data_IF_043337576279
#
_entry.id   IF_043337576279
#
_cell.length_a   1.000
_cell.length_b   1.000
_cell.length_c   1.000
_cell.angle_alpha   90.00
_cell.angle_beta   90.00
_cell.angle_gamma   90.00
#
_symmetry.space_group_name_H-M   'P 1'
#
loop_
_entity.id
_entity.type
_entity.pdbx_description
1 polymer ?
#
# COMPACT_ATOMS: atom_id res chain seq x y z
N UNK A 1 -4.92 -1.54 -21.37
CA UNK A 1 -5.03 -0.92 -20.25
C UNK A 1 -3.66 -1.17 -19.07
N UNK A 2 -3.39 -0.08 -18.21
CA UNK A 2 -2.14 0.34 -17.59
C UNK A 2 -2.70 -0.35 -16.07
N UNK A 3 -1.77 -1.19 -15.95
CA UNK A 3 -2.02 -1.83 -14.75
C UNK A 3 -2.00 -1.17 -13.22
N UNK A 4 -3.59 -1.16 -12.39
CA UNK A 4 -3.48 -0.42 -11.23
C UNK A 4 -2.24 -0.48 -10.23
N UNK A 5 -1.27 0.17 -9.61
CA UNK A 5 -0.40 0.21 -9.09
C UNK A 5 -0.48 -0.15 -7.48
N UNK A 6 0.38 -1.26 -7.75
CA UNK A 6 0.58 -1.85 -6.00
C UNK A 6 1.55 -1.65 -5.27
N UNK A 7 0.81 -1.41 -3.78
CA UNK A 7 1.95 -0.90 -2.86
C UNK A 7 1.69 -1.37 -1.85
N UNK A 8 3.17 -2.00 -1.19
CA UNK A 8 2.85 -3.12 -0.05
C UNK A 8 2.89 -1.86 0.76
N UNK A 9 1.88 -2.66 2.12
CA UNK A 9 1.71 -2.15 3.47
C UNK A 9 2.56 -3.00 4.37
N UNK A 10 3.06 -2.73 4.98
CA UNK A 10 3.83 -3.35 6.05
C UNK A 10 3.00 -3.22 7.32
N UNK A 11 2.37 -4.44 7.88
CA UNK A 11 1.54 -4.24 9.03
C UNK A 11 2.74 -4.80 10.45
N UNK A 12 2.64 -3.99 11.59
CA UNK A 12 2.87 -4.18 12.59
C UNK A 12 2.50 -5.59 13.69
N UNK A 13 3.22 -6.55 13.49
CA UNK A 13 2.68 -7.38 14.92
C UNK A 13 2.52 -7.14 15.99
N UNK A 14 1.38 -7.51 16.47
CA UNK A 14 0.42 -7.96 17.24
C UNK A 14 1.50 -7.45 18.94
N UNK A 15 1.70 -6.70 19.89
CA UNK A 15 2.49 -6.14 21.01
C UNK A 15 2.11 -7.26 22.24
N UNK A 16 2.95 -7.07 23.29
CA UNK A 16 2.50 -7.71 24.47
C UNK A 16 1.46 -6.38 25.42
N UNK A 17 1.41 -5.16 25.35
CA UNK A 17 0.96 -4.49 26.36
C UNK A 17 -0.35 -4.98 26.20
N UNK A 18 -1.27 -4.60 27.45
CA UNK A 18 -2.66 -5.58 27.81
C UNK A 18 -3.59 -4.35 26.83
N UNK A 19 -3.68 -3.15 26.51
CA UNK A 19 -4.19 -2.33 25.99
C UNK A 19 -4.06 -2.12 24.09
N UNK A 20 -3.39 -3.28 23.67
CA UNK A 20 -2.98 -3.84 22.40
C UNK A 20 -4.28 -4.49 22.09
N UNK A 21 -4.78 -3.81 20.88
CA UNK A 21 -5.69 -4.08 20.04
C UNK A 21 -5.64 -4.09 18.74
N UNK A 22 -4.76 -4.11 18.29
CA UNK A 22 -4.69 -3.48 16.70
C UNK A 22 -5.60 -3.58 15.85
N UNK A 23 -6.45 -1.82 16.28
CA UNK A 23 -7.66 -2.02 15.81
C UNK A 23 -7.62 -1.76 13.93
N UNK A 24 -6.60 -1.19 13.07
CA UNK A 24 -6.14 -0.90 12.41
C UNK A 24 -5.61 -2.53 11.53
N UNK A 25 -5.75 -2.69 9.80
CA UNK A 25 -6.95 -2.17 8.93
C UNK A 25 -8.33 -2.66 9.66
N UNK A 26 -9.48 -1.70 9.22
CA UNK A 26 -11.00 -1.78 9.42
C UNK A 26 -11.47 -2.50 8.33
N UNK A 27 -11.09 -3.78 8.14
CA UNK A 27 -11.63 -4.50 7.23
C UNK A 27 -12.82 -4.77 6.92
N UNK A 28 -14.30 -4.42 8.07
CA UNK A 28 -15.39 -4.67 7.91
C UNK A 28 -16.04 -4.01 7.39
N UNK A 29 -15.21 -2.20 7.26
CA UNK A 29 -15.54 -0.99 6.71
C UNK A 29 -14.50 -0.49 5.58
N UNK A 30 -13.67 -1.76 5.15
CA UNK A 30 -13.05 -0.71 4.02
C UNK A 30 -11.97 0.07 4.00
N UNK A 31 -11.50 0.10 5.51
CA UNK A 31 -10.95 1.45 5.98
C UNK A 31 -9.58 1.11 6.39
N UNK A 32 -8.24 2.53 6.57
CA UNK A 32 -7.29 1.99 7.10
C UNK A 32 -6.76 3.60 6.71
N UNK A 33 -5.80 3.59 8.33
CA UNK A 33 -5.46 4.57 8.44
C UNK A 33 -6.05 5.26 9.40
N UNK A 34 -7.52 5.24 9.61
CA UNK A 34 -8.24 5.76 11.14
C UNK A 34 -7.82 6.11 12.18
N UNK A 35 -7.06 4.95 12.57
CA UNK A 35 -6.36 5.14 14.24
C UNK A 35 -4.94 6.19 13.98
N UNK A 36 -4.50 6.66 12.99
CA UNK A 36 -3.29 7.72 12.49
C UNK A 36 -1.77 6.71 12.45
N UNK A 37 -2.74 5.37 12.16
CA UNK A 37 -1.12 4.36 11.79
C UNK A 37 -0.89 4.78 10.29
N UNK A 38 0.82 4.97 10.65
CA UNK A 38 1.33 5.11 9.39
C UNK A 38 1.51 6.64 8.89
N UNK A 39 0.32 7.09 9.71
CA UNK A 39 0.74 9.22 9.40
C UNK A 39 2.04 9.52 9.22
N UNK A 40 2.84 8.93 9.89
CA UNK A 40 4.40 9.54 9.63
C UNK A 40 5.06 8.82 8.28
N UNK A 41 4.37 7.96 7.54
CA UNK A 41 5.06 7.31 6.43
C UNK A 41 3.94 7.39 5.24
N UNK A 42 3.35 6.59 5.17
CA UNK A 42 2.37 6.00 4.33
C UNK A 42 0.93 6.57 4.30
N UNK A 43 0.46 6.93 5.29
CA UNK A 43 -0.94 7.77 5.89
C UNK A 43 -0.49 9.34 5.66
N UNK A 44 0.44 9.91 5.43
CA UNK A 44 1.26 11.09 5.46
C UNK A 44 0.67 12.19 4.61
N UNK A 45 0.05 13.09 5.28
CA UNK A 45 -1.18 14.12 4.91
C UNK A 45 -1.06 14.70 3.66
N UNK A 46 0.42 15.36 4.25
CA UNK A 46 1.06 15.69 2.30
C UNK A 46 1.36 15.12 1.29
N UNK A 47 1.20 14.04 1.45
CA UNK A 47 1.47 12.97 0.38
C UNK A 47 0.34 11.60 0.09
N UNK A 48 -0.91 12.41 0.63
CA UNK A 48 -1.52 11.15 0.83
C UNK A 48 -2.43 10.70 -0.53
N UNK A 49 -2.43 11.70 -1.57
CA UNK A 49 -3.22 11.80 -2.89
C UNK A 49 -2.02 10.47 -4.02
N UNK A 50 -0.88 10.25 -3.32
CA UNK A 50 0.03 9.76 -4.18
C UNK A 50 -0.50 7.80 -4.08
N UNK A 51 -1.65 7.58 -3.26
CA UNK A 51 -2.13 6.33 -2.66
C UNK A 51 -3.38 6.54 -3.46
N UNK A 52 -3.93 7.52 -4.07
CA UNK A 52 -5.54 7.56 -4.45
C UNK A 52 -5.02 6.72 -6.08
N UNK A 53 -6.40 5.60 -6.29
CA UNK A 53 -6.36 5.25 -7.22
C UNK A 53 -5.42 3.41 -7.36
N UNK A 54 -4.69 3.72 -6.35
CA UNK A 54 -3.59 2.34 -5.66
C UNK A 54 -4.29 1.62 -5.78
N UNK A 55 -3.88 0.17 -5.77
CA UNK A 55 -4.32 -1.42 -4.80
C UNK A 55 -3.27 -1.13 -3.54
N UNK A 56 -3.86 -1.38 -1.99
CA UNK A 56 -3.08 -1.62 -1.00
C UNK A 56 -2.74 -2.98 -1.07
N UNK A 57 -1.48 -3.64 -0.84
CA UNK A 57 -1.14 -5.12 -0.23
C UNK A 57 -0.90 -4.93 0.63
N UNK A 58 -1.77 -5.69 1.81
CA UNK A 58 -1.19 -5.88 3.67
C UNK A 58 -0.72 -6.92 3.53
N UNK A 59 1.00 -6.75 4.03
CA UNK A 59 1.55 -7.63 4.68
C UNK A 59 2.01 -7.58 6.16
N UNK A 60 1.74 -8.87 6.57
CA UNK A 60 1.48 -9.51 8.28
C UNK A 60 2.88 -10.37 8.05
N UNK A 61 3.60 -9.84 9.01
CA UNK A 61 4.45 -10.50 9.26
C UNK A 61 4.43 -11.52 10.49
N UNK A 62 4.69 -12.67 10.60
CA UNK A 62 4.51 -13.77 11.95
C UNK A 62 4.91 -14.67 11.77
N UNK A 63 5.36 -15.95 12.68
CA UNK A 63 5.84 -16.99 13.08
C UNK A 63 6.49 -17.54 11.91
N UNK A 64 5.35 -17.83 10.55
CA UNK A 64 5.66 -18.32 8.78
C UNK A 64 6.21 -17.63 8.38
N UNK A 65 6.71 -16.09 8.66
CA UNK A 65 6.96 -15.59 7.81
C UNK A 65 6.60 -13.79 7.54
N UNK A 66 6.34 -13.97 6.01
CA UNK A 66 5.45 -12.68 6.04
C UNK A 66 5.21 -12.80 5.11
N UNK A 67 3.16 -12.94 4.90
CA UNK A 67 1.95 -13.46 4.20
C UNK A 67 1.10 -11.95 4.17
N UNK A 68 0.31 -11.73 2.46
CA UNK A 68 -0.02 -11.02 2.01
C UNK A 68 -1.60 -11.20 2.38
N UNK A 69 -2.07 -10.80 3.42
CA UNK A 69 -3.45 -11.21 3.77
C UNK A 69 -4.54 -10.34 3.34
N UNK A 70 -4.32 -9.32 2.36
CA UNK A 70 -5.12 -9.09 1.70
C UNK A 70 -4.65 -8.56 0.92
N UNK A 71 -5.81 -7.92 -0.27
CA UNK A 71 -5.21 -7.27 -2.07
C UNK A 71 -6.37 -6.19 -1.97
N UNK A 72 -6.33 -5.35 -1.94
CA UNK A 72 -7.59 -3.78 -1.99
C UNK A 72 -7.96 -3.80 -2.92
N UNK A 73 -8.94 -3.39 -3.55
CA UNK A 73 -9.69 -2.93 -4.74
C UNK A 73 -8.75 -1.45 -5.09
N UNK A 74 -8.73 -0.70 -5.84
CA UNK A 74 -8.28 0.61 -6.13
C UNK A 74 -8.68 1.66 -5.02
N UNK A 75 -7.90 2.02 -4.12
CA UNK A 75 -8.74 3.02 -2.64
C UNK A 75 -8.38 4.50 -3.02
N UNK A 76 -9.90 5.14 -2.54
CA UNK A 76 -10.08 6.33 -2.97
C UNK A 76 -9.23 6.90 -1.12
N UNK A 77 -8.90 8.04 -1.16
CA UNK A 77 -7.80 9.03 -0.25
C UNK A 77 -8.79 9.61 0.34
N UNK A 78 -9.48 9.65 1.76
CA UNK A 78 -9.55 10.91 2.33
C UNK A 78 -8.83 12.11 3.21
N UNK A 79 -8.71 12.89 3.60
CA UNK A 79 -8.45 13.91 3.70
C UNK A 79 -9.41 13.95 5.13
N UNK A 80 -9.12 13.74 6.27
CA UNK A 80 -9.28 14.43 7.12
C UNK A 80 -9.08 15.88 8.17
N UNK A 81 -9.35 16.28 9.31
CA UNK A 81 -8.19 17.09 9.75
C UNK A 81 -7.14 17.01 10.39
N UNK A 82 -7.09 15.75 11.17
CA UNK A 82 -5.50 15.68 11.61
C UNK A 82 -5.19 14.04 10.99
N UNK A 83 -5.21 13.39 10.46
CA UNK A 83 -5.12 12.22 9.77
C UNK A 83 -6.07 12.00 7.85
N UNK A 84 -5.52 10.67 7.68
CA UNK A 84 -5.50 10.48 6.67
C UNK A 84 -6.01 8.88 6.29
N UNK A 85 -7.21 8.62 5.26
CA UNK A 85 -7.55 7.27 5.76
C UNK A 85 -7.69 6.99 4.15
N UNK A 86 -7.17 5.90 3.79
CA UNK A 86 -7.56 4.65 2.69
C UNK A 86 -8.72 4.12 2.47
N UNK A 87 -9.94 4.40 2.11
CA UNK A 87 -11.00 3.40 1.57
C UNK A 87 -11.26 2.82 0.64
N UNK A 88 -11.87 1.56 0.62
CA UNK A 88 -12.08 1.11 -0.77
C UNK A 88 -13.41 -0.19 -0.83
N UNK A 89 -13.80 -0.20 -1.97
CA UNK A 89 -15.05 -0.72 -2.32
C UNK A 89 -14.81 -1.81 -3.49
N UNK A 90 -15.35 -2.84 -3.39
CA UNK A 90 -16.53 -3.40 -2.81
C UNK A 90 -15.86 -3.75 -1.22
N UNK A 91 -16.08 -4.17 0.03
CA UNK A 91 -15.43 -4.58 0.86
C UNK A 91 -15.18 -6.02 0.98
N UNK A 92 -14.39 -6.36 1.57
CA UNK A 92 -13.89 -7.97 1.49
C UNK A 92 -13.40 -8.26 2.38
N UNK A 93 -13.41 -9.14 3.25
CA UNK A 93 -12.55 -9.86 4.61
C UNK A 93 -11.17 -10.22 3.88
N UNK A 94 -10.11 -9.88 4.78
CA UNK A 94 -8.58 -10.53 4.50
C UNK A 94 -9.03 -12.30 4.42
N UNK A 95 -7.93 -12.93 4.25
CA UNK A 95 -7.63 -14.38 4.33
C UNK A 95 -7.26 -13.81 6.08
N UNK A 96 -7.14 -15.73 6.47
CA UNK A 96 -6.73 -15.65 8.22
C UNK A 96 -4.96 -15.35 7.67
N UNK A 97 -3.97 -15.26 8.56
CA UNK A 97 -2.88 -15.40 8.46
C UNK A 97 -2.33 -16.61 7.89
N UNK A 98 -2.59 -17.62 8.56
CA UNK A 98 -2.23 -19.48 8.17
C UNK A 98 -2.63 -19.29 6.72
N UNK A 99 -3.66 -18.99 6.19
CA UNK A 99 -4.11 -18.90 5.16
C UNK A 99 -3.77 -18.37 3.78
N UNK A 100 -2.94 -17.56 4.41
CA UNK A 100 -2.55 -16.32 3.28
C UNK A 100 -1.21 -16.71 2.44
N UNK A 101 -1.39 -16.42 1.11
CA UNK A 101 0.08 -16.74 0.32
C UNK A 101 1.18 -15.73 1.02
N UNK A 102 2.40 -16.92 0.47
CA UNK A 102 3.69 -16.26 1.59
C UNK A 102 4.07 -15.54 0.51
N UNK A 103 4.75 -14.42 1.56
CA UNK A 103 5.84 -13.21 0.83
C UNK A 103 6.89 -13.76 0.73
N UNK A 104 7.71 -13.77 1.93
CA UNK A 104 8.66 -14.70 2.03
C UNK A 104 9.00 -15.21 3.62
N UNK A 105 9.60 -16.27 3.55
CA UNK A 105 9.86 -16.79 4.94
C UNK A 105 11.37 -16.67 5.07
N UNK A 106 12.32 -16.85 6.01
CA UNK A 106 13.85 -16.66 6.33
C UNK A 106 14.15 -18.52 5.81
N UNK A 107 13.65 -19.13 5.57
CA UNK A 107 14.14 -20.62 4.97
C UNK A 107 14.37 -20.28 3.23
N UNK A 108 13.72 -19.07 2.38
CA UNK A 108 13.62 -18.97 1.22
C UNK A 108 11.98 -19.46 0.53
N UNK A 109 11.63 -19.51 0.95
CA UNK A 109 10.05 -20.17 0.38
C UNK A 109 9.13 -18.86 0.32
N UNK A 110 8.91 -18.87 -0.76
CA UNK A 110 7.90 -17.76 -1.25
C UNK A 110 6.26 -18.24 -2.18
N UNK A 111 5.60 -17.44 -2.57
CA UNK A 111 4.79 -17.80 -3.61
C UNK A 111 4.62 -16.75 -4.43
N UNK A 112 5.88 -15.91 -4.06
CA UNK A 112 5.96 -14.53 -5.34
C UNK A 112 7.47 -14.52 -5.52
N UNK A 113 8.11 -15.11 -6.44
CA UNK A 113 9.29 -15.28 -6.85
C UNK A 113 9.90 -13.90 -7.42
N UNK A 114 8.81 -12.87 -8.08
CA UNK A 114 9.56 -12.32 -8.62
C UNK A 114 10.01 -10.68 -7.62
N UNK A 115 8.88 -11.19 -6.51
CA UNK A 115 9.39 -10.20 -5.37
C UNK A 115 10.48 -10.24 -4.76
N UNK A 116 10.75 -11.76 -4.29
CA UNK A 116 11.89 -12.30 -3.84
C UNK A 116 13.21 -12.16 -4.54
N UNK A 117 13.12 -12.26 -5.55
CA UNK A 117 14.37 -11.42 -6.26
C UNK A 117 14.38 -10.25 -6.09
N UNK A 118 13.54 -9.48 -6.50
CA UNK A 118 13.81 -7.68 -5.91
C UNK A 118 14.22 -7.24 -4.39
N UNK A 119 13.76 -7.88 -3.95
CA UNK A 119 14.78 -8.01 -2.55
C UNK A 119 16.04 -9.02 -1.96
N UNK A 120 16.49 -9.47 -3.35
CA UNK A 120 17.07 -10.14 -2.83
C UNK A 120 18.78 -9.39 -2.52
N UNK A 121 19.10 -8.48 -3.02
CA UNK A 121 20.02 -7.61 -3.02
C UNK A 121 20.70 -6.82 -1.61
N UNK A 122 19.58 -6.71 -0.92
CA UNK A 122 19.36 -5.95 0.19
C UNK A 122 20.34 -6.33 1.66
N UNK A 123 20.97 -5.41 1.80
CA UNK A 123 21.88 -6.26 2.91
C UNK A 123 21.23 -6.02 3.99
N UNK A 124 20.52 -7.76 4.26
CA UNK A 124 20.26 -8.12 5.56
C UNK A 124 20.70 -9.02 5.68
N UNK A 125 20.81 -10.07 7.05
CA UNK A 125 21.50 -11.31 6.99
C UNK A 125 19.87 -12.64 7.25
N UNK A 126 18.27 -12.10 6.58
CA UNK A 126 17.65 -12.83 6.48
C UNK A 126 16.70 -12.13 6.07
N UNK A 127 15.69 -13.52 4.95
CA UNK A 127 15.06 -12.96 4.18
C UNK A 127 13.54 -11.88 4.76
N UNK A 128 13.36 -12.42 5.84
CA UNK A 128 11.89 -11.35 6.64
C UNK A 128 12.79 -9.72 6.89
N UNK A 129 14.35 -9.66 6.80
CA UNK A 129 14.74 -8.22 7.10
C UNK A 129 15.05 -8.17 6.33
N UNK A 130 15.23 -8.79 4.76
CA UNK A 130 15.09 -7.67 3.69
C UNK A 130 14.24 -7.19 3.06
N UNK A 131 12.88 -8.04 3.42
CA UNK A 131 11.31 -7.68 3.15
C UNK A 131 11.11 -6.58 4.01
N UNK A 132 11.41 -6.67 5.88
CA UNK A 132 11.00 -5.87 6.28
C UNK A 132 11.96 -4.44 6.04
N UNK A 133 13.08 -4.05 5.37
CA UNK A 133 13.89 -2.97 4.98
C UNK A 133 13.40 -2.44 3.76
N UNK A 134 12.75 -3.05 2.84
CA UNK A 134 12.18 -3.08 1.68
C UNK A 134 10.71 -2.34 1.79
N UNK A 135 9.92 -2.71 2.77
CA UNK A 135 8.71 -2.19 3.13
C UNK A 135 7.94 -1.41 3.88
N UNK A 136 8.78 -1.51 5.01
CA UNK A 136 8.92 -0.62 6.40
C UNK A 136 8.44 0.83 6.18
N UNK A 137 9.39 1.29 5.17
CA UNK A 137 8.56 2.63 5.22
C UNK A 137 8.56 3.11 3.69
N UNK A 138 8.50 2.28 2.37
CA UNK A 138 8.19 1.98 1.30
C UNK A 138 6.57 2.80 0.82
N UNK A 139 6.55 3.89 0.31
CA UNK A 139 5.55 4.63 -0.37
C UNK A 139 5.16 4.21 -1.75
N UNK A 140 6.46 4.23 -2.22
CA UNK A 140 6.49 3.79 -4.48
C UNK A 140 5.63 2.26 -4.53
N UNK A 141 4.89 2.57 -5.37
CA UNK A 141 4.30 1.16 -6.30
C UNK A 141 5.62 0.32 -6.30
N UNK A 142 5.12 -1.05 -6.42
CA UNK A 142 5.93 -2.26 -7.25
C UNK A 142 6.60 -2.14 -8.15
N UNK A 143 7.34 -2.26 -8.92
CA UNK A 143 7.98 -2.56 -10.36
C UNK A 143 6.47 -3.34 -11.25
N UNK A 144 6.47 -3.27 -12.07
CA UNK A 144 5.56 -3.38 -12.68
C UNK A 144 4.78 -5.34 -12.79
N UNK A 145 6.02 -5.64 -13.38
CA UNK A 145 6.30 -7.10 -13.40
C UNK A 145 5.79 -8.11 -11.87
N UNK A 146 6.50 -7.31 -11.02
CA UNK A 146 6.02 -7.61 -9.58
C UNK A 146 4.40 -7.20 -9.19
N UNK A 147 4.06 -6.18 -9.65
CA UNK A 147 2.70 -5.98 -9.37
C UNK A 147 1.72 -6.66 -9.80
N UNK A 148 1.58 -7.25 -10.91
CA UNK A 148 1.01 -8.39 -11.71
C UNK A 148 1.17 -9.76 -11.03
N UNK A 149 2.18 -10.12 -10.79
CA UNK A 149 2.20 -11.35 -10.46
C UNK A 149 1.73 -11.16 -8.61
N UNK A 150 2.00 -10.46 -8.36
CA UNK A 150 1.13 -10.34 -6.70
C UNK A 150 -0.49 -10.34 -6.87
N UNK A 151 -0.76 -9.36 -7.97
CA UNK A 151 -2.53 -9.26 -8.31
C UNK A 151 -3.13 -10.82 -8.53
N UNK A 152 -2.23 -11.22 -9.65
CA UNK A 152 -2.76 -12.38 -10.23
C UNK A 152 -2.48 -13.56 -9.11
N UNK A 153 -1.46 -13.65 -8.74
CA UNK A 153 -1.01 -15.10 -7.49
C UNK A 153 -2.33 -14.77 -6.14
N UNK A 154 -2.72 -13.68 -5.83
CA UNK A 154 -3.56 -13.13 -5.19
C UNK A 154 -5.17 -13.73 -5.28
N UNK A 155 -5.42 -13.48 -6.88
CA UNK A 155 -7.09 -13.84 -6.99
C UNK A 155 -7.01 -15.15 -7.41
N UNK A 156 -5.93 -15.80 -7.56
CA UNK A 156 -5.84 -17.09 -8.17
C UNK A 156 -6.28 -17.76 -6.46
N UNK A 157 -5.42 -17.25 -6.01
CA UNK A 157 -5.91 -17.98 -3.99
C UNK A 157 -7.19 -17.85 -3.58
N UNK A 158 -7.29 -16.23 -3.48
CA UNK A 158 -9.08 -16.05 -3.70
C UNK A 158 -9.71 -16.67 -4.10
N UNK A 159 -9.98 -17.13 -5.30
CA UNK A 159 -10.82 -17.40 -6.23
C UNK A 159 -10.72 -19.19 -5.99
N UNK A 160 -10.33 -19.77 -5.08
CA UNK A 160 -9.76 -21.31 -4.94
C UNK A 160 -10.00 -21.20 -3.21
N UNK A 161 -10.63 -20.36 -2.37
CA UNK A 161 -10.45 -20.12 -0.96
C UNK A 161 -11.47 -20.45 -0.62
N UNK A 162 -11.57 -21.85 0.10
CA UNK A 162 -12.41 -22.62 1.12
C UNK A 162 -12.90 -21.12 2.34
N UNK A 163 -14.17 -21.07 2.49
CA UNK A 163 -14.95 -20.07 3.37
C UNK A 163 -13.71 -20.00 4.86
N UNK A 164 -12.98 -21.21 5.61
CA UNK A 164 -12.15 -21.04 6.87
C UNK A 164 -10.86 -20.32 6.12
N UNK A 165 -10.26 -20.45 5.17
CA UNK A 165 -9.57 -19.96 4.68
C UNK A 165 -9.40 -18.04 5.24
N UNK A 166 -10.64 -17.92 5.06
CA UNK A 166 -11.40 -16.14 5.15
C UNK A 166 -11.59 -15.83 6.54
N UNK A 167 -11.22 -14.46 6.58
CA UNK A 167 -11.31 -14.65 8.23
C UNK A 167 -12.49 -13.97 8.29
N UNK A 168 -13.32 -14.19 9.28
CA UNK A 168 -14.93 -13.57 10.10
C UNK A 168 -14.22 -12.65 10.93
N UNK A 169 -13.33 -12.55 11.76
CA UNK A 169 -12.75 -11.38 12.69
C UNK A 169 -11.46 -10.72 12.53
N UNK A 170 -11.16 -9.66 12.41
CA UNK A 170 -10.03 -8.70 12.01
C UNK A 170 -9.07 -9.92 12.95
N UNK A 171 -8.75 -10.13 14.14
CA UNK A 171 -8.21 -10.96 14.45
C UNK A 171 -7.32 -11.96 13.89
N UNK A 172 -8.34 -12.85 13.49
CA UNK A 172 -7.67 -13.81 12.36
C UNK A 172 -6.70 -13.75 11.04
N UNK A 173 -7.13 -12.25 11.00
CA UNK A 173 -5.57 -11.48 9.94
C UNK A 173 -4.68 -11.82 10.36
N UNK A 174 -4.30 -11.39 11.91
CA UNK A 174 -3.18 -11.43 12.70
C UNK A 174 -2.59 -12.68 12.73
N UNK A 175 -0.61 -12.98 13.04
CA UNK A 175 -0.26 -14.12 13.79
C UNK A 175 -0.50 -14.77 14.45
N UNK A 176 -1.09 -14.05 15.88
CA UNK A 176 -1.24 -14.76 17.15
C UNK A 176 -2.65 -12.94 17.48
N UNK A 177 -3.70 -14.02 18.15
CA UNK A 177 -4.41 -12.68 18.80
C UNK A 177 -3.71 -11.48 19.84
N UNK A 178 -3.97 -10.04 19.38
CA UNK A 178 -3.92 -9.07 20.34
C UNK A 178 -4.06 -9.25 21.71
N UNK A 179 -3.39 -9.19 22.73
CA UNK A 179 -4.46 -8.90 24.39
C UNK A 179 -5.40 -8.58 24.73
N UNK A 180 -5.89 -7.79 23.77
CA UNK A 180 -7.06 -7.10 23.66
C UNK A 180 -8.01 -7.12 22.49
N UNK A 181 -9.19 -7.93 22.54
CA UNK A 181 -9.91 -7.87 21.17
C UNK A 181 -11.12 -6.85 21.60
N UNK A 182 -10.78 -6.34 20.09
CA UNK A 182 -11.72 -5.04 20.00
C UNK A 182 -13.01 -5.68 19.46
N UNK A 183 -14.02 -6.04 20.03
CA UNK A 183 -15.30 -6.38 20.13
C UNK A 183 -16.14 -5.36 19.61
N UNK A 184 -16.28 -4.19 19.63
CA UNK A 184 -17.19 -3.29 19.15
C UNK A 184 -16.83 -2.06 18.16
N UNK A 185 -15.52 -2.58 17.03
CA UNK A 185 -14.92 -2.36 16.33
C UNK A 185 -16.11 -1.07 15.10
N UNK A 186 -17.15 -0.96 15.25
CA UNK A 186 -18.08 -0.44 14.78
C UNK A 186 -18.42 0.70 15.50
N UNK A 187 -18.81 0.78 16.57
CA UNK A 187 -18.65 1.77 17.72
C UNK A 187 -17.00 2.61 17.93
N UNK A 188 -15.73 1.60 17.54
CA UNK A 188 -14.72 2.12 17.32
C UNK A 188 -14.64 3.35 15.73
N UNK A 189 -14.57 2.48 15.33
CA UNK A 189 -14.64 2.97 13.90
C UNK A 189 -15.34 4.52 13.88
N UNK A 190 -16.57 4.65 14.06
CA UNK A 190 -17.56 5.47 14.24
C UNK A 190 -16.95 6.94 15.01
N UNK A 191 -16.51 6.28 16.34
CA UNK A 191 -15.58 7.50 17.09
C UNK A 191 -15.01 7.90 16.93
N UNK A 192 -13.33 7.27 15.63
CA UNK A 192 -12.54 7.66 15.15
C UNK A 192 -12.98 8.58 14.05
N UNK A 193 -13.76 8.38 13.36
CA UNK A 193 -14.35 9.22 12.52
C UNK A 193 -14.47 10.47 12.64
N UNK A 194 -15.50 10.59 13.95
CA UNK A 194 -16.12 11.48 14.46
C UNK A 194 -14.92 12.36 14.86
N UNK A 195 -14.50 11.96 15.90
CA UNK A 195 -13.16 12.33 16.51
C UNK A 195 -11.92 13.22 15.20
N UNK A 196 -11.86 12.56 14.02
CA UNK A 196 -11.16 12.87 12.98
C UNK A 196 -12.15 14.59 12.04
N UNK A 197 -12.99 14.25 12.43
CA UNK A 197 -14.11 15.65 11.78
C UNK A 197 -14.29 16.79 12.72
N UNK A 198 -14.23 16.22 14.11
CA UNK A 198 -14.37 17.30 14.97
C UNK A 198 -13.36 17.89 15.63
N UNK A 199 -13.14 19.08 15.21
CA UNK A 199 -13.27 20.27 15.75
C UNK A 199 -13.63 21.97 14.97
N UNK A 200 -14.47 22.21 15.89
CA UNK A 200 -14.74 23.95 15.62
C UNK A 200 -14.46 24.65 14.03
N UNK A 201 -15.42 25.61 13.64
CA UNK A 201 -15.25 26.25 13.54
C UNK A 201 -15.05 27.43 14.63
N UNK A 202 -13.40 28.05 14.51
CA UNK A 202 -13.16 28.41 16.30
C UNK A 202 -11.93 29.28 15.82
N UNK A 203 -10.92 28.67 15.02
CA UNK A 203 -10.14 29.49 14.07
C UNK A 203 -9.94 29.70 12.72
N UNK A 204 -10.27 30.99 12.17
CA UNK A 204 -10.29 31.86 10.82
C UNK A 204 -9.08 31.11 10.66
N UNK A 205 -8.27 30.58 10.16
CA UNK A 205 -7.05 30.67 9.76
C UNK A 205 -7.66 30.31 7.97
N UNK A 206 -7.62 31.64 7.64
CA UNK A 206 -7.97 31.75 5.91
C UNK A 206 -7.35 30.35 4.98
N UNK A 207 -8.28 30.23 4.71
CA UNK A 207 -7.79 28.94 3.44
C UNK A 207 -7.83 29.73 2.21
N UNK A 208 -6.63 29.87 2.01
CA UNK A 208 -6.01 30.44 0.81
C UNK A 208 -6.41 29.33 -0.56
N UNK A 209 -7.98 29.59 -1.13
CA UNK A 209 -7.89 29.09 -2.44
C UNK A 209 -6.37 29.39 -3.18
N UNK A 210 -5.99 28.03 -3.22
CA UNK A 210 -5.25 28.20 -4.30
C UNK A 210 -5.45 28.84 -5.78
N UNK A 211 -4.97 29.34 -6.24
CA UNK A 211 -5.50 30.12 -7.81
C UNK A 211 -5.68 28.91 -8.68
N UNK A 212 -7.15 28.85 -9.31
CA UNK A 212 -7.66 28.15 -10.21
C UNK A 212 -6.68 27.94 -11.04
N UNK A 213 -6.45 26.67 -11.76
CA UNK A 213 -5.75 26.24 -12.88
C UNK A 213 -6.35 27.17 -14.09
N UNK A 214 -5.33 27.57 -15.10
CA UNK A 214 -5.25 27.95 -15.80
C UNK A 214 -6.56 27.26 -16.94
N UNK A 215 -7.54 27.91 -17.31
CA UNK A 215 -8.39 27.05 -18.33
C UNK A 215 -7.46 26.77 -20.10
N UNK A 216 -7.22 25.91 -20.42
CA UNK A 216 -6.67 25.74 -21.92
C UNK A 216 -7.78 26.22 -23.03
N UNK A 217 -8.25 26.90 -23.32
CA UNK A 217 -8.95 27.11 -24.89
C UNK A 217 -8.07 27.74 -25.49
N UNK A 218 -7.85 26.85 -26.48
CA UNK A 218 -6.60 26.45 -27.65
C UNK A 218 -6.68 28.11 -28.55
N UNK A 219 -5.17 28.55 -28.75
CA UNK A 219 -5.20 28.85 -30.15
C UNK A 219 -4.25 28.39 -30.80
N UNK A 220 -4.57 28.02 -32.29
CA UNK A 220 -3.78 27.24 -33.54
C UNK A 220 -3.01 28.52 -33.63
N UNK A 221 -2.20 28.31 -34.77
CA UNK A 221 -1.08 28.56 -35.68
C UNK A 221 -0.11 29.99 -34.93
N UNK A 222 0.74 29.45 -35.37
CA UNK A 222 1.96 30.39 -36.46
C UNK A 222 3.03 29.19 -36.81
N UNK A 223 3.00 28.70 -37.83
CA UNK A 223 4.44 28.54 -38.55
C UNK A 223 5.27 29.62 -38.92
N UNK A 224 6.51 28.99 -38.85
CA UNK A 224 7.92 29.37 -39.40
C UNK A 224 8.75 28.71 -39.54
N UNK A 225 9.11 27.88 -41.00
CA UNK A 225 10.45 27.54 -40.92
C UNK A 225 11.97 28.19 -41.01
N UNK A 226 12.37 27.53 -40.15
CA UNK A 226 13.88 27.36 -40.85
C UNK A 226 15.10 25.97 -40.79
N UNK A 227 15.55 25.58 -41.91
CA UNK A 227 16.39 24.57 -42.51
C UNK A 227 17.75 24.82 -41.95
N UNK A 228 18.58 23.69 -42.07
CA UNK A 228 19.94 23.40 -41.78
C UNK A 228 20.58 23.24 -40.55
N UNK A 229 21.59 22.28 -40.92
CA UNK A 229 22.14 21.34 -41.32
C UNK A 229 22.77 19.85 -40.48
N UNK A 230 22.93 19.16 -40.74
CA UNK A 230 23.46 18.01 -41.28
C UNK A 230 25.29 18.07 -40.23
N UNK A 231 25.54 17.16 -39.53
CA UNK A 231 26.63 16.07 -39.26
C UNK A 231 26.57 15.24 -37.84
N UNK A 232 26.53 14.09 -38.22
CA UNK A 232 27.21 12.71 -39.18
C UNK A 232 28.39 12.65 -38.15
N UNK A 233 28.60 11.72 -37.33
CA UNK A 233 29.75 11.75 -36.75
C UNK A 233 30.13 9.83 -36.51
N UNK A 234 29.96 8.91 -37.31
CA UNK A 234 30.23 7.55 -37.24
C UNK A 234 31.72 7.50 -36.15
N UNK A 235 31.31 6.42 -34.94
CA UNK A 235 32.45 6.35 -34.28
C UNK A 235 32.42 4.62 -34.19
N UNK A 236 33.47 3.80 -35.02
CA UNK A 236 33.31 2.32 -35.10
C UNK A 236 34.86 2.52 -34.59
N UNK A 237 35.52 1.16 -34.16
CA UNK A 237 36.68 0.61 -33.78
C UNK A 237 36.60 0.63 -32.11
N UNK A 238 36.96 -0.34 -31.80
CA UNK A 238 37.75 -1.54 -31.93
C UNK A 238 37.99 -2.78 -31.02
N UNK A 239 37.89 -3.71 -31.23
CA UNK A 239 38.12 -5.05 -30.31
C UNK A 239 39.67 -4.91 -30.27
N UNK A 240 39.83 -5.15 -29.04
CA UNK A 240 41.08 -5.69 -28.51
C UNK A 240 40.92 -7.11 -27.40
N UNK A 241 41.70 -8.32 -27.87
CA UNK A 241 41.74 -8.92 -26.96
C UNK A 241 43.05 -9.36 -26.39
N UNK A 242 43.08 -9.74 -25.17
CA UNK A 242 44.03 -10.31 -24.19
C UNK A 242 43.26 -11.31 -22.83
#
# INVERSE_FOLDING_TARGET
MTATPIILVHLRRPGRDAGESRNDPFWEFGSFGCTRCHSKNLMHPRRIDELEGARLGFAQGGHDGFRLVHLTPPVRVLRHQDRCEALWEPVAWPFTYAAAPLLVHNDGRTDFPLLARMIHDIGRDSWEARFSSAFRTRRSPLPRAVGLQIAATFDARRRRAKPEAIATEYWHALPWAPPSINRKRSQTYRALQRAAGADSCGRAHACRQGPAPPTYLGLAKRTRDRAHASRAGEFTFERAEQ
#
